data_IF_826431820834
#
_entry.id   IF_826431820834
#
_cell.length_a   1.000
_cell.length_b   1.000
_cell.length_c   1.000
_cell.angle_alpha   90.00
_cell.angle_beta   90.00
_cell.angle_gamma   90.00
#
_symmetry.space_group_name_H-M   'P 1'
#
loop_
_entity.id
_entity.type
_entity.pdbx_description
1 polymer ?
#
# COMPACT_ATOMS: atom_id res chain seq x y z
N UNK A 1 -2.03 -11.36 13.71
CA UNK A 1 -3.27 -10.91 12.93
C UNK A 1 -2.99 -9.14 13.32
N UNK A 2 -3.31 -8.80 14.32
CA UNK A 2 -3.42 -7.62 15.43
C UNK A 2 -1.88 -6.95 14.89
N UNK A 3 -1.03 -7.40 15.40
CA UNK A 3 0.52 -7.12 15.24
C UNK A 3 0.86 -6.84 14.00
N UNK A 4 0.18 -7.43 12.36
CA UNK A 4 0.61 -7.19 11.46
C UNK A 4 0.24 -5.91 10.72
N UNK A 5 -1.06 -5.62 11.32
CA UNK A 5 -1.62 -4.29 11.25
C UNK A 5 -1.19 -3.24 11.62
N UNK A 6 -0.21 -3.40 13.04
CA UNK A 6 0.32 -2.23 13.97
C UNK A 6 1.94 -2.14 13.42
N UNK A 7 1.94 -3.21 13.03
CA UNK A 7 3.81 -3.31 12.21
C UNK A 7 3.50 -2.27 10.93
N UNK A 8 2.27 -2.82 9.66
CA UNK A 8 2.33 -1.81 9.10
C UNK A 8 2.05 0.10 9.12
N UNK A 9 1.39 0.16 10.21
CA UNK A 9 1.05 1.52 10.79
C UNK A 9 2.66 2.29 11.24
N UNK A 10 3.43 1.21 12.01
CA UNK A 10 4.76 1.25 12.12
C UNK A 10 5.50 2.04 10.97
N UNK A 11 5.55 1.12 9.75
CA UNK A 11 6.13 1.30 8.36
C UNK A 11 5.60 2.05 7.46
N UNK A 12 4.09 2.54 7.57
CA UNK A 12 3.85 3.73 7.22
C UNK A 12 4.14 5.39 7.64
N UNK A 13 4.01 5.45 8.77
CA UNK A 13 4.46 6.45 9.68
C UNK A 13 6.14 6.45 9.63
N UNK A 14 6.90 5.64 9.57
CA UNK A 14 7.98 5.76 9.29
C UNK A 14 8.66 5.74 8.14
N UNK A 15 7.90 5.80 7.07
CA UNK A 15 8.39 5.97 5.65
C UNK A 15 7.60 7.56 5.15
N UNK A 16 6.62 7.70 6.08
CA UNK A 16 6.23 9.15 5.48
C UNK A 16 7.16 10.18 6.16
N UNK A 17 7.92 10.17 7.32
CA UNK A 17 8.09 10.56 8.33
C UNK A 17 9.76 10.96 8.18
N UNK A 18 10.43 10.04 7.66
CA UNK A 18 11.47 9.13 7.75
C UNK A 18 12.23 9.25 6.53
N UNK A 19 11.07 8.91 5.43
CA UNK A 19 10.86 9.12 3.81
C UNK A 19 12.29 7.30 3.53
N UNK A 20 13.32 7.51 2.63
CA UNK A 20 14.23 6.80 2.30
C UNK A 20 14.90 5.78 3.58
N UNK A 21 15.10 7.30 4.37
CA UNK A 21 15.91 6.47 5.88
C UNK A 21 15.76 5.20 6.35
N UNK A 22 13.85 5.35 6.40
CA UNK A 22 13.55 3.97 7.06
C UNK A 22 13.01 2.73 6.52
N UNK A 23 13.87 2.38 5.59
CA UNK A 23 13.27 1.51 4.40
C UNK A 23 13.75 0.28 5.05
N UNK A 24 15.23 0.21 5.52
CA UNK A 24 16.29 -0.67 5.81
C UNK A 24 15.30 -1.42 7.20
N UNK A 25 14.70 -0.49 8.07
CA UNK A 25 13.42 -0.84 8.72
C UNK A 25 12.44 -1.86 8.26
N UNK A 26 11.96 -1.21 7.56
CA UNK A 26 10.63 -1.87 6.55
C UNK A 26 11.20 -3.29 5.96
N UNK A 27 12.66 -3.71 5.44
CA UNK A 27 13.01 -4.78 5.12
C UNK A 27 13.42 -5.91 6.09
N UNK A 28 14.00 -5.24 7.11
CA UNK A 28 13.87 -6.47 8.43
C UNK A 28 12.45 -6.86 8.77
N UNK A 29 12.05 -6.20 8.85
CA UNK A 29 10.01 -6.21 9.14
C UNK A 29 9.81 -7.18 7.93
N UNK A 30 9.72 -6.81 6.83
CA UNK A 30 9.40 -7.97 5.86
C UNK A 30 10.12 -9.12 6.07
N UNK A 31 11.63 -9.26 6.26
CA UNK A 31 12.13 -10.77 6.01
C UNK A 31 11.83 -11.02 7.11
N UNK A 32 11.63 -10.65 8.89
CA UNK A 32 10.73 -11.66 9.84
C UNK A 32 9.64 -11.86 8.96
N UNK A 33 8.44 -10.99 8.64
CA UNK A 33 7.01 -11.07 8.26
C UNK A 33 7.57 -12.52 7.61
N UNK A 34 7.86 -12.65 6.33
CA UNK A 34 8.14 -13.64 5.03
C UNK A 34 8.75 -15.34 6.08
N UNK A 35 9.52 -15.25 6.98
CA UNK A 35 10.04 -16.10 7.33
C UNK A 35 9.04 -16.74 8.29
N UNK A 36 8.17 -16.20 9.05
CA UNK A 36 7.24 -16.03 9.75
C UNK A 36 5.83 -16.84 9.14
N UNK A 37 5.48 -16.39 8.05
CA UNK A 37 4.09 -17.26 6.97
C UNK A 37 4.65 -18.84 6.67
N UNK A 38 3.58 -19.46 6.80
CA UNK A 38 3.80 -20.56 6.25
C UNK A 38 3.81 -21.04 4.83
N UNK A 39 3.90 -20.28 4.25
CA UNK A 39 4.29 -20.06 2.93
C UNK A 39 5.13 -18.55 2.30
N UNK A 40 6.38 -18.61 2.40
CA UNK A 40 6.99 -17.53 2.24
C UNK A 40 7.08 -17.10 0.96
N UNK A 41 7.37 -18.48 0.13
CA UNK A 41 7.08 -18.15 -1.40
C UNK A 41 5.93 -17.05 -2.11
N UNK A 42 4.98 -17.82 -1.56
CA UNK A 42 3.52 -16.97 -2.01
C UNK A 42 3.71 -15.77 -1.47
N UNK A 43 3.94 -15.56 -0.58
CA UNK A 43 4.21 -14.26 0.23
C UNK A 43 4.68 -12.95 -0.80
N UNK A 44 6.00 -14.07 -0.47
CA UNK A 44 7.15 -13.10 -1.53
C UNK A 44 6.61 -12.50 -2.93
N UNK A 45 5.86 -13.66 -3.21
CA UNK A 45 5.51 -13.78 -5.18
C UNK A 45 4.16 -12.49 -4.74
N UNK A 46 3.38 -12.44 -4.24
CA UNK A 46 2.09 -11.40 -3.86
C UNK A 46 2.69 -10.08 -3.58
N UNK A 47 3.57 -9.82 -2.68
CA UNK A 47 4.70 -8.75 -2.08
C UNK A 47 5.30 -8.21 -3.58
N UNK A 48 5.41 -9.09 -4.15
CA UNK A 48 6.16 -8.40 -5.77
C UNK A 48 5.32 -8.23 -6.64
N UNK A 49 3.89 -9.15 -6.38
CA UNK A 49 3.23 -8.30 -7.57
C UNK A 49 2.67 -7.22 -7.26
N UNK A 50 2.03 -6.84 -6.11
CA UNK A 50 1.39 -5.60 -5.81
C UNK A 50 2.33 -4.69 -5.40
N UNK A 51 3.41 -4.75 -5.33
CA UNK A 51 4.53 -3.72 -5.30
C UNK A 51 5.14 -3.44 -6.88
N UNK A 52 4.63 -4.11 -7.65
CA UNK A 52 4.61 -3.66 -8.85
C UNK A 52 3.87 -3.20 -9.53
N UNK A 53 2.30 -3.51 -9.27
CA UNK A 53 1.16 -2.58 -9.86
C UNK A 53 1.53 -1.14 -9.18
N UNK A 54 1.53 -1.46 -7.72
CA UNK A 54 1.39 0.12 -7.22
C UNK A 54 2.64 1.05 -7.75
N UNK A 55 3.27 0.56 -7.97
CA UNK A 55 4.56 0.85 -8.88
C UNK A 55 4.15 1.90 -10.45
N UNK A 56 3.40 0.90 -11.17
CA UNK A 56 2.75 0.78 -12.57
C UNK A 56 1.62 1.98 -12.27
N UNK A 57 0.95 2.20 -11.06
CA UNK A 57 -0.22 3.09 -11.06
C UNK A 57 -0.02 4.30 -10.59
N UNK A 58 0.47 4.47 -9.47
CA UNK A 58 1.32 5.99 -8.76
C UNK A 58 2.33 6.21 -9.49
N UNK A 59 3.04 5.21 -10.06
CA UNK A 59 3.95 6.60 -11.79
C UNK A 59 3.21 6.91 -12.31
N UNK A 60 2.01 6.22 -12.70
CA UNK A 60 1.09 6.72 -13.78
C UNK A 60 0.38 8.32 -13.75
N UNK A 61 0.14 7.90 -12.52
CA UNK A 61 -0.89 9.17 -11.52
C UNK A 61 0.47 10.37 -11.23
N UNK A 62 1.44 9.88 -11.31
CA UNK A 62 2.24 11.08 -10.90
C UNK A 62 2.52 11.70 -12.18
N UNK A 63 2.97 10.92 -13.28
CA UNK A 63 3.34 11.53 -14.70
C UNK A 63 1.87 12.32 -15.64
N UNK A 64 0.58 12.04 -14.67
CA UNK A 64 -0.58 12.71 -15.12
C UNK A 64 -0.42 13.48 -14.46
N UNK A 65 0.07 13.96 -13.41
CA UNK A 65 0.24 14.90 -12.77
C UNK A 65 -0.97 15.51 -11.68
N UNK A 66 -1.38 13.84 -11.42
CA UNK A 66 -2.38 14.31 -9.98
C UNK A 66 -1.42 13.89 -8.92
N UNK A 67 -0.11 13.27 -8.81
CA UNK A 67 0.55 13.53 -7.40
C UNK A 67 1.79 13.87 -8.08
N UNK A 68 2.72 14.90 -7.02
CA UNK A 68 4.18 15.16 -7.45
C UNK A 68 5.06 14.97 -5.95
N UNK A 69 6.38 14.89 -5.79
CA UNK A 69 7.02 14.94 -5.26
C UNK A 69 8.25 15.47 -5.41
N UNK A 70 8.90 15.81 -3.59
CA UNK A 70 9.77 16.79 -3.77
C UNK A 70 10.43 16.46 -4.75
N UNK A 71 11.57 14.85 -4.89
CA UNK A 71 12.31 14.92 -6.13
C UNK A 71 12.18 14.49 -7.64
N UNK A 72 11.90 14.83 -8.44
CA UNK A 72 11.82 14.62 -9.74
C UNK A 72 12.20 13.32 -10.30
N UNK A 73 11.38 12.08 -10.43
CA UNK A 73 12.27 11.00 -11.05
C UNK A 73 10.77 10.86 -12.19
N UNK A 74 11.54 9.76 -12.90
CA UNK A 74 10.48 8.88 -13.83
C UNK A 74 9.66 8.28 -12.96
N UNK A 75 9.73 7.56 -11.61
CA UNK A 75 9.38 6.49 -10.92
C UNK A 75 8.61 7.30 -9.92
N UNK A 76 8.04 6.57 -8.99
CA UNK A 76 7.90 7.03 -7.31
C UNK A 76 8.44 6.75 -6.85
N UNK A 77 8.88 7.82 -5.37
CA UNK A 77 9.86 7.63 -4.51
C UNK A 77 10.42 6.25 -3.87
N UNK A 78 11.35 5.54 -3.95
CA UNK A 78 11.46 4.33 -3.31
C UNK A 78 10.45 4.01 -1.77
N UNK A 79 10.44 4.86 -0.85
CA UNK A 79 9.66 4.80 0.46
C UNK A 79 8.34 4.83 0.17
N UNK A 80 7.63 4.86 -0.90
CA UNK A 80 6.39 5.07 -1.58
C UNK A 80 5.98 3.78 -1.98
N UNK A 81 7.53 3.08 -2.71
CA UNK A 81 7.67 1.44 -3.73
C UNK A 81 7.43 0.80 -2.34
N UNK A 82 8.37 0.93 -1.22
CA UNK A 82 8.63 0.09 -0.30
C UNK A 82 7.53 -0.32 0.96
N UNK A 83 6.35 1.31 0.86
CA UNK A 83 5.36 1.14 1.45
C UNK A 83 4.16 0.10 0.36
N UNK A 84 3.93 -0.03 -0.79
CA UNK A 84 3.50 -1.40 -1.13
C UNK A 84 3.92 -2.31 -0.71
N UNK A 85 5.19 -2.39 -0.85
CA UNK A 85 5.25 -3.49 -0.40
C UNK A 85 4.69 -4.06 0.83
N UNK A 86 4.63 -3.16 2.13
CA UNK A 86 4.53 -3.05 3.47
C UNK A 86 2.76 -3.52 3.02
N UNK A 87 2.06 -2.83 2.57
CA UNK A 87 0.56 -3.01 1.97
C UNK A 87 0.27 -4.13 1.80
N UNK A 88 1.14 -5.14 0.71
CA UNK A 88 1.14 -5.96 0.46
C UNK A 88 1.16 -7.04 1.41
N UNK A 89 1.85 -7.03 2.54
CA UNK A 89 2.43 -8.34 3.29
C UNK A 89 1.08 -8.11 4.29
N UNK A 90 0.02 -7.12 4.39
CA UNK A 90 -1.50 -7.12 5.41
C UNK A 90 -2.52 -7.78 4.47
N UNK A 91 -2.16 -8.33 3.10
CA UNK A 91 -3.56 -8.35 2.41
C UNK A 91 -3.91 -9.84 2.70
N UNK A 92 -2.86 -10.69 2.52
CA UNK A 92 -3.14 -12.17 3.28
C UNK A 92 -3.98 -12.29 4.74
N UNK A 93 -3.57 -11.34 5.52
CA UNK A 93 -3.57 -11.49 6.64
C UNK A 93 -4.99 -10.23 7.25
N UNK A 94 -4.20 -8.67 7.88
CA UNK A 94 -5.51 -7.95 8.17
C UNK A 94 -6.70 -7.75 7.28
N UNK A 95 -6.01 -7.46 6.08
CA UNK A 95 -7.23 -6.58 4.63
C UNK A 95 -8.31 -8.04 4.80
N UNK A 96 -7.71 -9.04 4.55
CA UNK A 96 -8.60 -10.05 3.81
C UNK A 96 -9.83 -10.19 5.30
N UNK A 97 -9.25 -10.41 6.03
CA UNK A 97 -10.48 -10.54 7.43
C UNK A 97 -11.89 -9.24 7.18
N UNK A 98 -11.29 -8.15 6.69
CA UNK A 98 -12.44 -7.20 5.95
C UNK A 98 -12.56 -7.33 4.97
N UNK A 99 -12.10 -7.50 4.11
CA UNK A 99 -12.27 -7.59 2.68
C UNK A 99 -12.95 -8.82 1.96
N UNK A 100 -14.04 -9.08 3.10
CA UNK A 100 -14.40 -10.39 2.91
C UNK A 100 -15.07 -11.18 1.30
N UNK A 101 -15.69 -9.79 0.56
CA UNK A 101 -16.59 -9.76 -0.55
C UNK A 101 -16.25 -8.39 -1.45
N UNK A 102 -16.09 -8.38 -2.72
CA UNK A 102 -15.92 -7.83 -3.61
C UNK A 102 -16.54 -6.61 -3.38
N UNK A 103 -17.55 -6.01 -2.56
CA UNK A 103 -18.44 -5.03 -2.19
C UNK A 103 -17.98 -4.42 -1.25
N UNK A 104 -17.46 -5.33 -0.30
CA UNK A 104 -16.94 -4.62 1.00
C UNK A 104 -15.40 -4.18 0.46
N UNK A 105 -14.56 -4.88 -0.39
CA UNK A 105 -13.18 -4.08 -0.88
C UNK A 105 -13.24 -2.87 -1.89
N UNK A 106 -14.29 -2.68 -2.42
CA UNK A 106 -14.82 -1.20 -3.29
C UNK A 106 -15.13 -0.49 -2.71
N UNK A 107 -15.95 -0.95 -1.15
CA UNK A 107 -16.15 0.52 -0.42
C UNK A 107 -14.94 0.81 0.35
N UNK A 108 -14.23 -0.14 0.85
CA UNK A 108 -12.46 0.44 1.36
C UNK A 108 -12.04 0.98 0.33
N UNK A 109 -12.11 0.37 -0.34
CA UNK A 109 -10.92 1.28 -1.98
C UNK A 109 -11.07 2.76 -2.38
N UNK A 110 -12.95 2.86 -1.85
CA UNK A 110 -13.33 4.12 -2.79
C UNK A 110 -13.02 5.15 -1.61
N UNK A 111 -13.12 4.77 0.04
CA UNK A 111 -13.48 5.60 1.05
C UNK A 111 -12.42 5.42 2.11
N UNK A 112 -11.84 4.40 2.06
CA UNK A 112 -11.02 4.26 3.32
C UNK A 112 -9.34 4.38 2.63
N UNK A 113 -9.01 3.41 1.91
CA UNK A 113 -7.54 4.10 1.12
C UNK A 113 -7.29 5.57 0.64
N UNK A 114 -8.26 6.15 0.35
CA UNK A 114 -7.57 7.22 -0.78
C UNK A 114 -7.83 8.03 1.10
N UNK A 115 -8.07 8.12 1.92
CA UNK A 115 -7.87 9.02 3.48
C UNK A 115 -6.01 8.58 3.77
N UNK A 116 -5.60 8.02 3.21
CA UNK A 116 -3.89 7.35 3.61
C UNK A 116 -3.21 8.26 2.84
N UNK A 117 -3.89 8.75 1.32
CA UNK A 117 -3.12 9.55 0.40
C UNK A 117 -3.63 11.24 1.26
N UNK A 118 -4.90 11.14 1.86
CA UNK A 118 -4.75 12.49 2.31
C UNK A 118 -3.91 12.84 3.21
N UNK A 119 -4.07 11.94 4.55
CA UNK A 119 -3.11 12.37 5.09
C UNK A 119 -1.48 12.23 4.73
N UNK A 120 -1.17 11.10 3.72
CA UNK A 120 0.41 11.76 3.09
C UNK A 120 0.32 13.34 2.56
N UNK A 121 -0.79 13.27 1.98
CA UNK A 121 -0.84 14.95 1.53
C UNK A 121 -0.82 16.02 2.91
N UNK A 122 -1.30 15.58 3.69
CA UNK A 122 -1.36 16.73 5.28
C UNK A 122 0.07 16.51 5.63
N UNK A 123 0.40 15.54 5.58
CA UNK A 123 1.58 15.37 5.94
C UNK A 123 3.83 15.72 4.99
N UNK A 124 2.79 16.43 3.89
CA UNK A 124 3.71 16.67 2.62
C UNK A 124 5.07 15.66 2.28
N UNK A 125 3.81 14.76 2.46
CA UNK A 125 4.88 13.22 2.01
C UNK A 125 4.10 13.32 0.42
N UNK A 126 3.28 13.87 -0.40
CA UNK A 126 2.63 14.01 -1.42
C UNK A 126 2.47 15.08 -1.97
N UNK A 127 2.52 15.57 -2.48
CA UNK A 127 1.89 17.13 -3.22
C UNK A 127 0.74 16.68 -4.30
N UNK A 128 -0.49 16.95 -4.03
CA UNK A 128 -2.24 17.30 -5.23
C UNK A 128 -1.35 18.46 -6.05
N UNK A 129 -1.75 18.17 -7.31
CA UNK A 129 -1.50 19.63 -8.41
C UNK A 129 -2.62 20.28 -8.85
N UNK A 130 -3.49 18.80 -9.25
CA UNK A 130 -4.93 19.02 -9.99
C UNK A 130 -5.79 19.30 -8.71
N UNK A 131 -6.80 20.21 -8.57
CA UNK A 131 -8.01 20.51 -7.91
C UNK A 131 -8.23 19.26 -6.32
N UNK A 132 -8.24 19.25 -5.56
CA UNK A 132 -8.88 18.69 -4.20
C UNK A 132 -9.89 17.77 -4.73
N UNK A 133 -10.62 18.37 -4.93
CA UNK A 133 -12.37 16.95 -5.33
C UNK A 133 -11.71 16.34 -6.60
N UNK A 134 -10.81 16.75 -7.60
CA UNK A 134 -10.73 15.88 -8.90
C UNK A 134 -9.77 15.10 -8.39
N UNK A 135 -8.29 14.99 -7.54
CA UNK A 135 -7.58 14.23 -7.15
C UNK A 135 -8.06 13.24 -6.65
N UNK A 136 -8.76 13.68 -4.91
CA UNK A 136 -9.61 12.84 -4.62
C UNK A 136 -10.61 11.60 -4.96
N UNK A 137 -11.27 12.41 -5.68
CA UNK A 137 -12.31 11.24 -6.78
C UNK A 137 -11.45 10.23 -7.63
N UNK A 138 -10.47 10.82 -8.52
CA UNK A 138 -9.69 9.94 -9.17
C UNK A 138 -8.68 9.03 -8.27
N UNK A 139 -8.67 9.17 -7.21
CA UNK A 139 -7.92 7.87 -6.49
C UNK A 139 -9.00 7.68 -5.85
N UNK A 140 -10.08 7.61 -5.13
CA UNK A 140 -11.32 6.93 -5.24
C UNK A 140 -11.64 5.73 -5.96
N UNK A 141 -11.29 6.45 -6.93
CA UNK A 141 -11.92 5.29 -8.35
C UNK A 141 -11.07 4.56 -8.76
N UNK A 142 -9.78 4.78 -8.67
CA UNK A 142 -8.96 4.08 -9.37
C UNK A 142 -9.04 3.09 -7.76
N UNK A 143 -9.01 3.08 -6.63
CA UNK A 143 -8.62 1.92 -5.65
C UNK A 143 -10.01 1.21 -5.38
N UNK A 144 -11.35 2.24 -5.72
CA UNK A 144 -11.99 1.18 -5.85
C UNK A 144 -11.88 0.42 -7.07
N UNK A 145 -11.68 0.16 -7.82
CA UNK A 145 -11.61 -1.01 -8.78
C UNK A 145 -9.94 -1.88 -8.16
N UNK A 146 -9.13 -1.04 -7.65
CA UNK A 146 -7.60 -1.76 -7.47
C UNK A 146 -7.74 -2.47 -6.80
N UNK A 147 -8.73 -2.05 -4.87
CA UNK A 147 -8.53 -3.31 -4.04
C UNK A 147 -8.70 -4.12 -4.23
N UNK A 148 -10.27 -4.38 -4.65
CA UNK A 148 -10.89 -5.71 -4.77
C UNK A 148 -10.10 -6.71 -5.77
N UNK A 149 -8.96 -5.96 -6.71
CA UNK A 149 -8.49 -6.47 -7.74
C UNK A 149 -6.96 -7.43 -7.31
N UNK A 150 -6.18 -6.59 -6.22
CA UNK A 150 -5.53 -6.97 -5.17
C UNK A 150 -5.65 -7.99 -4.36
N UNK A 151 -7.26 -7.90 -3.63
CA UNK A 151 -7.61 -9.09 -2.99
C UNK A 151 -7.71 -10.40 -3.79
N UNK A 152 -8.69 -10.47 -4.82
CA UNK A 152 -7.95 -11.63 -5.88
C UNK A 152 -6.57 -12.36 -6.13
N UNK A 153 -5.55 -11.53 -5.84
CA UNK A 153 -4.32 -12.13 -5.61
C UNK A 153 -3.96 -12.94 -4.63
N UNK A 154 -4.89 -12.80 -3.60
CA UNK A 154 -4.39 -13.70 -2.24
C UNK A 154 -4.98 -15.09 -1.96
N UNK A 155 -3.52 -15.62 -1.18
CA UNK A 155 -4.08 -17.02 -1.38
C UNK A 155 -4.41 -17.32 -0.20
N UNK A 156 -5.08 -18.34 0.47
CA UNK A 156 -5.70 -19.03 0.80
C UNK A 156 -4.25 -19.57 2.40
N UNK A 157 -4.15 -18.61 3.39
CA UNK A 157 -3.37 -19.32 4.30
C UNK A 157 -3.99 -19.82 5.33
N UNK A 158 -3.23 -20.86 6.04
CA UNK A 158 -3.63 -21.03 7.46
C UNK A 158 -3.19 -20.25 8.45
N UNK A 159 -3.92 -19.53 9.20
CA UNK A 159 -3.44 -18.26 10.16
C UNK A 159 -2.44 -18.67 10.83
N UNK A 160 -1.21 -17.83 10.20
CA UNK A 160 -0.07 -17.84 10.55
C UNK A 160 0.05 -16.49 11.62
N UNK A 161 0.86 -17.29 12.97
CA UNK A 161 0.83 -16.54 13.94
C UNK A 161 -0.23 -15.38 14.15
N UNK A 162 -1.23 -15.52 15.87
CA UNK A 162 -2.18 -15.11 16.73
C UNK A 162 -1.61 -13.66 16.82
#
# INVERSE_FOLDING_TARGET
>A
MILNALLFNVCWFGLIFWGNYFIPVVFIWLAWHLKNCPNPKQEFQLIFQVAAIGLIIDSSLMHVGIFSFEQESLIIPAWLLVLWAAFAATLNHSIKLICRNVTISRCIGAFVVPMSYLAGERLEAVYFQFSYLATVATISIVWMLLLPYLMSLTVEQKQGYA
#
